data_IF_684977322035
#
_entry.id   IF_684977322035
#
_cell.length_a   1.000
_cell.length_b   1.000
_cell.length_c   1.000
_cell.angle_alpha   90.00
_cell.angle_beta   90.00
_cell.angle_gamma   90.00
#
_symmetry.space_group_name_H-M   'P 1'
#
loop_
_entity.id
_entity.type
_entity.pdbx_description
1 polymer ?
#
# COMPACT_ATOMS: atom_id res chain seq x y z
N UNK A 1 -3.44 5.90 -15.71
CA UNK A 1 -2.09 6.40 -15.41
C UNK A 1 -0.51 5.29 -15.30
N UNK A 2 -0.30 5.52 -16.46
CA UNK A 2 1.06 4.36 -16.33
C UNK A 2 2.04 4.97 -15.97
N UNK A 3 2.74 3.76 -15.31
CA UNK A 3 3.50 3.77 -13.65
C UNK A 3 5.18 4.10 -14.26
N UNK A 4 5.44 3.44 -15.08
CA UNK A 4 6.73 3.29 -15.89
C UNK A 4 6.58 3.77 -17.45
N UNK A 5 7.81 4.30 -17.91
CA UNK A 5 8.11 4.19 -19.23
C UNK A 5 9.09 3.20 -19.43
N UNK A 6 8.11 2.07 -21.07
CA UNK A 6 8.67 1.13 -21.37
C UNK A 6 9.37 1.44 -22.80
N UNK A 7 9.91 2.79 -22.91
CA UNK A 7 10.67 2.79 -23.98
C UNK A 7 12.34 2.47 -24.19
N UNK A 8 13.08 2.21 -24.74
CA UNK A 8 14.26 2.30 -25.08
C UNK A 8 14.60 1.14 -24.43
N UNK A 9 16.28 0.54 -23.99
CA UNK A 9 16.27 -0.07 -23.13
C UNK A 9 16.55 -0.48 -21.90
N UNK A 10 15.33 -0.22 -21.25
CA UNK A 10 15.21 -0.40 -19.91
C UNK A 10 14.82 -2.19 -19.61
N UNK A 11 14.82 -2.13 -18.38
CA UNK A 11 14.26 -3.36 -17.76
C UNK A 11 13.10 -3.68 -17.89
N UNK A 12 11.95 -2.92 -18.00
CA UNK A 12 10.27 -2.58 -18.29
C UNK A 12 10.20 -2.84 -19.67
N UNK A 13 10.81 -2.37 -20.93
CA UNK A 13 10.84 -2.25 -21.84
C UNK A 13 10.97 -4.11 -22.40
N UNK A 14 11.87 -4.86 -21.84
CA UNK A 14 12.22 -6.26 -21.83
C UNK A 14 11.51 -7.53 -21.34
N UNK A 15 10.22 -6.67 -20.28
CA UNK A 15 9.54 -7.48 -19.89
C UNK A 15 7.97 -7.27 -20.63
N UNK A 16 8.11 -6.98 -21.63
CA UNK A 16 7.08 -6.77 -23.28
C UNK A 16 6.21 -5.90 -22.65
N UNK A 17 5.68 -4.85 -21.71
CA UNK A 17 5.06 -4.40 -21.37
C UNK A 17 4.47 -3.23 -22.74
N UNK A 18 3.56 -2.67 -22.54
CA UNK A 18 3.41 -1.73 -23.57
C UNK A 18 2.77 -0.58 -22.42
N UNK A 19 2.04 -0.54 -21.45
CA UNK A 19 1.29 0.24 -20.28
C UNK A 19 1.46 -0.07 -19.28
N UNK A 20 1.92 -0.64 -18.55
CA UNK A 20 2.07 -1.31 -17.11
C UNK A 20 1.56 -0.14 -15.77
N UNK A 21 0.87 -0.15 -15.25
CA UNK A 21 0.46 0.44 -14.27
C UNK A 21 0.36 -0.85 -13.10
N UNK A 22 1.04 0.22 -12.28
CA UNK A 22 1.07 -0.52 -10.68
C UNK A 22 0.09 -0.19 -9.58
N UNK A 23 0.19 -0.93 -8.39
CA UNK A 23 -1.08 -1.10 -7.86
C UNK A 23 -0.47 0.61 -6.70
N UNK A 24 0.98 0.63 -6.99
CA UNK A 24 1.19 1.68 -5.91
C UNK A 24 0.82 3.10 -6.55
N UNK A 25 0.32 3.24 -7.20
CA UNK A 25 -0.20 4.65 -8.33
C UNK A 25 -1.84 5.26 -7.12
N UNK A 26 -2.04 3.73 -6.66
CA UNK A 26 -3.50 4.56 -5.51
C UNK A 26 -2.92 5.42 -4.96
N UNK A 27 -1.48 5.35 -3.98
CA UNK A 27 -1.67 5.92 -2.98
C UNK A 27 -0.73 7.61 -3.97
N UNK A 28 -0.95 7.64 -4.83
CA UNK A 28 -0.28 9.08 -5.55
C UNK A 28 -1.78 9.86 -6.17
N UNK A 29 -2.48 8.97 -5.76
CA UNK A 29 -4.14 9.99 -5.98
C UNK A 29 -4.47 10.97 -5.14
N UNK A 30 -4.05 11.27 -3.95
CA UNK A 30 -4.09 12.08 -2.80
C UNK A 30 -3.28 13.25 -3.30
N UNK A 31 -2.39 13.30 -4.21
CA UNK A 31 -1.48 14.66 -4.54
C UNK A 31 -2.87 15.25 -5.86
N UNK A 32 -3.45 14.33 -6.54
CA UNK A 32 -4.44 14.90 -7.91
C UNK A 32 -5.98 15.19 -7.04
N UNK A 33 -6.45 14.74 -5.89
CA UNK A 33 -7.20 15.08 -5.30
C UNK A 33 -6.73 16.39 -4.71
N UNK A 34 -5.59 16.57 -3.88
CA UNK A 34 -4.93 18.22 -3.30
C UNK A 34 -5.23 18.97 -4.79
N UNK A 35 -4.68 18.32 -5.45
CA UNK A 35 -4.31 19.47 -6.64
C UNK A 35 -5.51 20.10 -7.42
N UNK A 36 -6.55 19.44 -7.38
CA UNK A 36 -8.11 19.86 -7.72
C UNK A 36 -8.41 21.22 -6.65
N UNK A 37 -8.30 20.53 -5.17
CA UNK A 37 -8.84 21.82 -4.57
C UNK A 37 -8.17 22.84 -4.12
N UNK A 38 -6.39 22.86 -4.37
CA UNK A 38 -5.57 23.78 -4.80
C UNK A 38 -5.83 24.68 -5.95
N UNK A 39 -6.33 24.04 -6.94
CA UNK A 39 -5.90 25.08 -8.25
C UNK A 39 -7.55 25.39 -8.75
N UNK A 40 -8.56 24.42 -8.07
CA UNK A 40 -10.19 24.35 -8.48
C UNK A 40 -10.44 23.38 -10.03
N UNK A 41 -9.48 23.05 -10.30
CA UNK A 41 -9.42 22.01 -12.01
C UNK A 41 -9.77 20.53 -12.05
N UNK A 42 -11.60 20.52 -11.80
CA UNK A 42 -11.56 19.41 -12.11
C UNK A 42 -10.86 18.06 -12.45
N UNK A 43 -10.03 18.13 -13.66
CA UNK A 43 -9.21 17.55 -14.61
C UNK A 43 -8.65 16.68 -13.60
N UNK A 44 -7.86 16.74 -12.52
CA UNK A 44 -6.96 15.86 -11.59
C UNK A 44 -7.90 15.10 -10.81
N UNK A 45 -8.93 15.52 -10.42
CA UNK A 45 -10.22 14.47 -9.56
C UNK A 45 -10.53 13.64 -10.54
N UNK A 46 -11.20 14.26 -12.01
CA UNK A 46 -11.22 12.77 -12.89
C UNK A 46 -10.36 11.93 -13.28
N UNK A 47 -9.00 12.30 -13.59
CA UNK A 47 -8.24 11.38 -13.57
C UNK A 47 -7.91 10.65 -12.31
N UNK A 48 -8.24 10.69 -10.98
CA UNK A 48 -8.04 10.08 -10.25
C UNK A 48 -9.18 9.31 -9.80
N UNK A 49 -10.23 9.52 -10.32
CA UNK A 49 -11.53 8.85 -10.25
C UNK A 49 -11.28 7.74 -11.15
N UNK A 50 -11.31 8.03 -12.12
CA UNK A 50 -10.76 7.22 -13.75
C UNK A 50 -9.76 5.98 -13.65
N UNK A 51 -8.77 6.61 -12.74
CA UNK A 51 -7.66 5.34 -12.87
C UNK A 51 -8.10 4.80 -11.62
N UNK A 52 -9.05 5.23 -10.21
CA UNK A 52 -9.52 4.23 -9.41
C UNK A 52 -10.01 3.23 -9.45
N UNK A 53 -11.28 3.91 -10.27
CA UNK A 53 -12.13 2.95 -11.01
C UNK A 53 -11.85 1.77 -11.99
N UNK A 54 -10.94 1.62 -12.65
CA UNK A 54 -9.92 1.11 -13.21
C UNK A 54 -9.57 0.10 -12.55
N UNK A 55 -8.78 0.49 -11.55
CA UNK A 55 -8.07 -0.22 -10.92
C UNK A 55 -8.54 -1.16 -9.69
N UNK A 56 -10.11 -0.74 -9.42
CA UNK A 56 -10.95 -1.32 -8.54
C UNK A 56 -11.65 -2.53 -10.08
N UNK A 57 -11.39 -2.63 -11.26
CA UNK A 57 -11.94 -3.81 -11.75
C UNK A 57 -10.99 -4.38 -12.76
N UNK A 58 -9.74 -3.97 -12.79
CA UNK A 58 -9.16 -5.52 -13.57
C UNK A 58 -7.90 -5.25 -12.48
N UNK A 59 -7.47 -4.77 -11.25
CA UNK A 59 -6.45 -5.04 -10.18
C UNK A 59 -6.69 -6.14 -9.09
N UNK A 60 -7.93 -6.26 -8.80
CA UNK A 60 -8.34 -7.08 -7.65
C UNK A 60 -8.45 -8.83 -7.95
N UNK A 61 -7.95 -9.55 -7.37
CA UNK A 61 -8.73 -11.38 -7.11
C UNK A 61 -10.02 -11.40 -6.34
N UNK A 62 -10.81 -12.26 -6.42
CA UNK A 62 -12.02 -12.53 -5.92
C UNK A 62 -12.03 -12.42 -4.64
N UNK A 63 -10.59 -12.96 -3.99
CA UNK A 63 -10.94 -12.67 -2.28
C UNK A 63 -10.12 -11.33 -1.62
N UNK A 64 -10.15 -10.57 -2.70
CA UNK A 64 -9.83 -8.85 -2.29
C UNK A 64 -8.30 -8.97 -2.03
N UNK A 65 -7.44 -9.89 -2.54
CA UNK A 65 -5.95 -9.07 -2.43
C UNK A 65 -5.76 -8.76 -4.35
N UNK A 66 -4.92 -8.04 -4.21
CA UNK A 66 -4.63 -7.14 -5.53
C UNK A 66 -3.10 -8.04 -6.32
N UNK A 67 -3.18 -7.78 -7.75
CA UNK A 67 -2.05 -7.74 -8.25
C UNK A 67 -1.18 -6.57 -8.51
N UNK A 68 0.51 -6.55 -8.35
CA UNK A 68 1.19 -6.02 -8.28
C UNK A 68 1.05 -5.18 -9.90
N UNK A 69 1.37 -5.68 -10.74
CA UNK A 69 1.43 -4.76 -12.42
C UNK A 69 0.13 -5.46 -12.49
N UNK A 70 -0.50 -4.39 -13.69
CA UNK A 70 -1.22 -4.93 -14.78
C UNK A 70 -0.74 -4.23 -16.08
N UNK A 71 -0.81 -4.76 -17.12
CA UNK A 71 -0.20 -4.48 -18.30
C UNK A 71 -1.08 -4.41 -19.17
N UNK A 72 -1.73 -3.17 -19.65
CA UNK A 72 -2.65 -2.43 -20.96
C UNK A 72 -2.01 -2.60 -21.87
N UNK A 73 -2.70 -2.85 -23.28
CA UNK A 73 -2.51 -2.65 -24.81
C UNK A 73 -2.87 -1.60 -24.90
N UNK A 74 -1.89 -0.46 -25.13
CA UNK A 74 -2.21 0.85 -25.79
C UNK A 74 -3.51 0.84 -27.34
N UNK A 75 -3.55 -0.14 -27.96
CA UNK A 75 -4.66 -0.03 -29.12
C UNK A 75 -5.62 -0.22 -28.49
N UNK A 76 -6.21 -0.90 -27.87
CA UNK A 76 -7.48 -0.74 -27.56
C UNK A 76 -7.85 -1.03 -25.74
N UNK A 77 -6.83 -0.95 -25.07
CA UNK A 77 -6.63 -0.89 -23.63
C UNK A 77 -7.39 -2.12 -22.25
N UNK A 78 -7.24 -3.04 -23.22
CA UNK A 78 -7.71 -4.41 -22.95
C UNK A 78 -6.39 -4.62 -21.46
N UNK A 79 -6.54 -5.58 -20.81
CA UNK A 79 -5.54 -6.35 -19.97
C UNK A 79 -5.20 -7.40 -20.92
N UNK A 80 -3.51 -7.01 -20.60
CA UNK A 80 -2.60 -8.18 -21.66
C UNK A 80 -2.23 -9.40 -20.48
N UNK A 81 -1.77 -8.45 -19.61
CA UNK A 81 -0.81 -9.59 -18.38
C UNK A 81 -1.61 -8.91 -16.89
N UNK A 82 -1.23 -9.57 -15.91
CA UNK A 82 -1.45 -9.34 -14.29
C UNK A 82 -0.31 -9.84 -13.98
N UNK A 83 0.46 -9.49 -13.74
CA UNK A 83 2.25 -9.39 -13.30
C UNK A 83 2.64 -9.17 -11.88
N UNK A 84 4.03 -9.57 -11.79
CA UNK A 84 4.62 -8.90 -10.20
C UNK A 84 5.87 -8.44 -11.00
N UNK A 85 6.35 -6.76 -10.44
CA UNK A 85 7.55 -6.75 -10.52
C UNK A 85 9.09 -6.63 -9.21
N UNK A 86 8.02 -6.81 -7.88
CA UNK A 86 8.93 -6.53 -6.56
C UNK A 86 8.27 -7.77 -5.88
N UNK A 87 7.27 -8.33 -5.69
CA UNK A 87 6.44 -9.43 -5.37
C UNK A 87 7.65 -10.93 -5.70
N UNK A 88 7.10 -11.91 -4.91
CA UNK A 88 7.74 -12.88 -5.49
C UNK A 88 7.62 -14.34 -6.72
N UNK A 89 6.08 -13.70 -7.05
CA UNK A 89 5.61 -14.36 -8.01
C UNK A 89 4.47 -13.63 -8.61
N UNK A 90 3.74 -13.29 -10.11
CA UNK A 90 3.28 -12.98 -10.33
C UNK A 90 1.46 -13.10 -9.51
N UNK A 91 1.29 -14.27 -8.92
CA UNK A 91 0.22 -15.01 -7.93
C UNK A 91 0.56 -14.24 -6.91
N UNK A 92 1.86 -14.01 -6.03
CA UNK A 92 2.04 -14.03 -4.96
C UNK A 92 1.25 -12.68 -4.05
N UNK A 93 1.47 -12.88 -3.33
CA UNK A 93 0.76 -11.80 -1.84
C UNK A 93 2.05 -10.77 -1.63
N UNK A 94 2.40 -9.81 -2.73
CA UNK A 94 3.64 -8.86 -2.02
C UNK A 94 3.10 -7.98 -1.35
N UNK A 95 3.45 -7.95 -0.28
CA UNK A 95 2.47 -7.43 1.31
C UNK A 95 2.45 -5.80 0.79
N UNK A 96 3.66 -4.88 0.35
CA UNK A 96 3.30 -3.66 0.08
C UNK A 96 2.36 -3.06 -0.78
N UNK A 97 1.95 -3.53 -1.92
CA UNK A 97 1.12 -3.72 -2.76
C UNK A 97 -0.17 -3.97 -1.97
N UNK A 98 -0.85 -4.92 -0.96
CA UNK A 98 -1.70 -4.84 -0.56
C UNK A 98 -2.12 -3.53 0.58
N UNK A 99 -1.04 -3.04 1.06
CA UNK A 99 -0.72 -2.06 1.80
C UNK A 99 -0.78 -0.72 0.82
N UNK A 100 -0.86 -0.45 -0.18
CA UNK A 100 -1.44 0.50 -1.29
C UNK A 100 -2.84 0.63 -1.71
N UNK A 101 -3.12 -0.50 -1.64
CA UNK A 101 -4.50 -0.89 -2.03
C UNK A 101 -5.24 -0.18 -0.94
N UNK A 102 -4.89 -0.90 0.30
CA UNK A 102 -5.86 -0.16 1.16
C UNK A 102 -5.78 1.09 1.51
N UNK A 103 -4.59 1.65 1.26
CA UNK A 103 -4.58 2.92 1.72
C UNK A 103 -4.98 3.97 0.75
N UNK A 104 -4.65 3.71 -0.53
CA UNK A 104 -5.30 4.19 -1.72
C UNK A 104 -6.64 4.37 -1.32
N UNK A 105 -7.49 3.43 -1.70
CA UNK A 105 -8.86 3.29 -1.58
C UNK A 105 -9.20 3.94 -0.31
N UNK A 106 -8.94 3.73 0.75
CA UNK A 106 -9.17 4.63 2.28
C UNK A 106 -9.11 6.24 1.31
N UNK A 107 -8.57 6.92 0.91
CA UNK A 107 -8.21 8.30 0.53
C UNK A 107 -9.34 8.76 -0.64
N UNK A 108 -9.13 7.25 -1.71
CA UNK A 108 -10.58 7.84 -2.30
C UNK A 108 -11.78 7.67 -1.61
N UNK A 109 -12.03 6.79 -0.89
CA UNK A 109 -13.25 6.99 -0.11
C UNK A 109 -13.18 8.63 0.52
N UNK A 110 -12.13 8.99 0.96
CA UNK A 110 -12.22 9.80 2.01
C UNK A 110 -12.58 11.30 1.02
N UNK A 111 -12.07 11.13 -0.05
CA UNK A 111 -12.15 12.75 -1.33
C UNK A 111 -13.49 12.12 -2.15
N UNK A 112 -14.16 11.17 -2.37
CA UNK A 112 -15.46 10.92 -3.14
C UNK A 112 -16.59 10.58 -2.60
N UNK A 113 -16.27 10.11 -1.03
CA UNK A 113 -17.33 9.51 -0.42
C UNK A 113 -18.02 7.98 -0.89
N UNK A 114 -17.56 7.67 -2.27
CA UNK A 114 -18.10 6.75 -2.49
C UNK A 114 -18.08 5.01 -1.91
N UNK A 115 -18.59 4.64 -1.40
CA UNK A 115 -18.83 3.79 -0.60
C UNK A 115 -17.71 2.44 -1.07
N UNK A 116 -18.30 2.24 -2.46
CA UNK A 116 -17.45 1.05 -3.17
C UNK A 116 -16.09 0.98 -2.73
N UNK A 117 -15.10 2.32 -2.91
CA UNK A 117 -13.90 2.23 -2.43
C UNK A 117 -13.49 1.99 -0.96
N UNK A 118 -14.31 2.34 -0.29
CA UNK A 118 -13.86 1.83 1.12
C UNK A 118 -14.26 0.48 1.39
N UNK A 119 -15.53 -0.09 0.73
CA UNK A 119 -15.62 -1.74 1.08
C UNK A 119 -14.32 -2.57 0.18
N UNK A 120 -13.76 -1.76 -1.00
CA UNK A 120 -12.35 -2.72 -1.57
C UNK A 120 -11.53 -2.53 -0.02
N UNK A 121 -11.19 -1.14 -0.14
CA UNK A 121 -10.37 -0.91 1.18
C UNK A 121 -10.21 -2.03 2.43
N UNK A 122 -11.53 -2.53 2.84
CA UNK A 122 -12.30 -3.41 4.06
C UNK A 122 -11.49 -4.96 3.20
N UNK A 123 -12.08 -4.95 2.03
CA UNK A 123 -11.86 -6.45 1.56
C UNK A 123 -10.65 -6.59 1.92
N UNK A 124 -9.50 -5.79 1.33
CA UNK A 124 -8.38 -5.95 1.25
C UNK A 124 -7.29 -6.03 2.19
N UNK A 125 -7.97 -5.20 3.62
CA UNK A 125 -7.46 -5.37 5.07
C UNK A 125 -8.00 -7.13 5.48
N UNK A 126 -9.36 -7.03 5.70
CA UNK A 126 -9.57 -8.04 5.79
C UNK A 126 -8.83 -10.06 5.18
N UNK A 127 -8.86 -9.63 4.06
CA UNK A 127 -8.23 -10.62 3.25
C UNK A 127 -6.81 -10.70 3.94
N UNK A 128 -5.79 -9.73 4.19
CA UNK A 128 -4.44 -9.85 4.75
C UNK A 128 -4.18 -10.25 6.43
N UNK A 129 -4.91 -9.44 6.83
CA UNK A 129 -5.46 -10.04 8.49
C UNK A 129 -5.77 -11.55 8.52
N UNK A 130 -6.55 -11.99 7.53
CA UNK A 130 -6.61 -13.58 7.64
C UNK A 130 -6.22 -14.24 7.17
N UNK A 131 -4.56 -14.33 6.81
CA UNK A 131 -3.62 -14.64 6.02
C UNK A 131 -3.00 -15.87 7.28
N UNK A 132 -2.59 -16.83 7.39
CA UNK A 132 -2.15 -17.56 8.24
C UNK A 132 -1.36 -17.78 8.93
N UNK A 133 0.27 -16.85 7.83
CA UNK A 133 1.41 -16.98 7.77
C UNK A 133 1.40 -15.15 8.70
N UNK A 134 0.07 -14.39 8.74
CA UNK A 134 0.21 -13.31 9.34
C UNK A 134 1.55 -13.40 10.62
N UNK A 135 2.53 -12.76 10.92
CA UNK A 135 3.02 -12.92 12.33
C UNK A 135 2.57 -12.49 13.31
N UNK A 136 2.48 -12.45 14.55
CA UNK A 136 2.47 -11.97 15.93
C UNK A 136 2.20 -10.61 15.62
N UNK A 137 3.07 -9.96 15.88
CA UNK A 137 4.19 -8.42 15.71
C UNK A 137 3.12 -7.77 14.88
N UNK A 138 2.28 -8.27 13.40
CA UNK A 138 1.77 -7.56 12.37
C UNK A 138 2.33 -7.13 11.95
N UNK A 139 3.83 -7.11 11.45
CA UNK A 139 4.15 -6.69 10.66
C UNK A 139 5.03 -7.77 9.35
N UNK A 140 4.33 -7.81 8.62
CA UNK A 140 4.10 -8.53 7.41
C UNK A 140 5.72 -8.98 6.47
N UNK A 141 5.91 -10.25 5.82
CA UNK A 141 6.64 -10.68 5.30
C UNK A 141 6.63 -9.59 4.14
N UNK A 142 8.32 -9.64 3.10
CA UNK A 142 7.60 -8.63 1.94
C UNK A 142 6.90 -9.06 1.26
N UNK A 143 6.55 -10.53 1.07
CA UNK A 143 5.71 -11.45 0.30
C UNK A 143 5.11 -12.22 1.02
N UNK A 144 3.96 -12.73 1.16
CA UNK A 144 3.27 -13.24 2.20
C UNK A 144 3.31 -14.99 1.63
N UNK A 145 4.06 -15.16 0.82
CA UNK A 145 3.71 -15.96 -0.02
C UNK A 145 5.52 -16.64 -0.18
N UNK A 146 6.34 -15.65 -0.34
CA UNK A 146 8.01 -16.59 -0.15
C UNK A 146 8.22 -17.35 0.13
N UNK A 147 8.97 -18.04 -0.47
CA UNK A 147 9.84 -19.53 -0.20
C UNK A 147 10.21 -19.65 1.12
N UNK A 148 10.61 -18.79 1.67
CA UNK A 148 11.44 -18.84 2.84
C UNK A 148 10.41 -18.60 4.64
N UNK A 149 9.65 -18.22 4.62
CA UNK A 149 8.40 -17.97 5.37
C UNK A 149 8.52 -19.02 6.50
N UNK A 150 8.98 -18.98 7.88
CA UNK A 150 8.84 -17.68 8.46
C UNK A 150 10.56 -16.99 8.93
N UNK A 151 11.14 -17.49 7.70
CA UNK A 151 12.58 -16.68 8.07
C UNK A 151 12.50 -15.76 6.87
N UNK A 152 11.65 -15.43 6.29
CA UNK A 152 11.93 -13.91 5.41
C UNK A 152 11.77 -12.55 5.65
N UNK A 153 12.40 -12.30 5.18
CA UNK A 153 12.61 -10.65 5.42
C UNK A 153 11.14 -10.09 5.97
N UNK A 154 11.12 -8.91 6.93
CA UNK A 154 10.19 -8.32 7.40
C UNK A 154 10.04 -6.99 6.76
N UNK A 155 8.39 -6.11 6.21
CA UNK A 155 8.25 -5.54 5.68
C UNK A 155 7.37 -4.49 6.39
N UNK A 156 8.55 -3.19 7.42
CA UNK A 156 7.96 -2.30 7.89
C UNK A 156 7.43 -1.21 7.78
N UNK A 157 7.46 -1.20 6.52
CA UNK A 157 6.79 0.00 5.21
C UNK A 157 5.11 -0.25 4.87
N UNK A 158 5.15 -1.96 4.94
CA UNK A 158 3.75 -2.28 4.97
C UNK A 158 3.17 -2.17 6.04
N UNK A 159 3.71 -2.31 7.03
CA UNK A 159 3.01 -2.12 8.05
C UNK A 159 2.47 -0.56 8.34
N UNK A 160 3.47 -0.37 8.06
CA UNK A 160 3.31 1.53 8.64
C UNK A 160 2.20 2.03 7.85
N UNK A 161 2.13 1.96 6.58
CA UNK A 161 1.33 1.89 5.24
C UNK A 161 -0.54 1.86 5.94
N UNK A 162 -0.52 0.14 6.22
CA UNK A 162 -1.42 -0.26 7.06
C UNK A 162 -1.75 0.65 8.16
N UNK A 163 -1.22 0.69 8.85
CA UNK A 163 -1.40 1.30 10.15
C UNK A 163 -2.50 2.57 10.04
N UNK A 164 -1.57 3.35 9.22
CA UNK A 164 -2.16 4.58 8.79
C UNK A 164 -3.37 4.63 8.44
N UNK A 165 -3.80 4.18 7.54
CA UNK A 165 -4.53 3.76 6.46
C UNK A 165 -5.65 3.24 7.92
N UNK A 166 -5.71 2.34 8.53
CA UNK A 166 -6.84 1.63 9.45
C UNK A 166 -6.79 3.10 10.65
N UNK A 167 -5.87 4.00 11.04
CA UNK A 167 -6.28 4.70 11.98
C UNK A 167 -7.37 5.84 11.34
N UNK A 168 -7.19 6.08 9.88
CA UNK A 168 -8.31 6.97 9.21
C UNK A 168 -9.56 6.12 9.42
N UNK A 169 -9.48 4.60 8.58
CA UNK A 169 -10.92 4.14 8.78
C UNK A 169 -11.72 3.84 10.14
N UNK A 170 -11.10 4.20 11.23
CA UNK A 170 -11.53 3.62 12.28
C UNK A 170 -12.28 4.96 12.87
N UNK A 171 -12.14 5.86 11.85
CA UNK A 171 -12.69 7.65 11.92
C UNK A 171 -14.07 7.63 11.30
N UNK A 172 -14.46 6.62 10.75
CA UNK A 172 -15.88 6.40 9.77
C UNK A 172 -16.71 5.64 10.43
N UNK A 173 -17.95 5.81 10.20
CA UNK A 173 -19.75 5.69 10.64
C UNK A 173 -18.94 3.91 10.52
N UNK A 174 -18.29 3.16 11.03
CA UNK A 174 -17.98 1.56 10.69
C UNK A 174 -18.19 0.50 11.56
N UNK A 175 -19.32 -0.55 11.67
CA UNK A 175 -19.18 -1.90 12.90
C UNK A 175 -18.13 -1.63 13.50
N UNK A 176 -16.91 -2.39 12.79
CA UNK A 176 -15.96 -2.47 13.34
C UNK A 176 -14.57 -1.30 13.41
N UNK A 177 -14.74 0.03 13.10
CA UNK A 177 -13.66 1.34 13.60
C UNK A 177 -13.18 0.51 14.76
N UNK A 178 -13.54 0.41 15.67
CA UNK A 178 -12.92 -0.41 17.22
C UNK A 178 -11.34 -0.80 16.81
N UNK A 179 -12.31 -2.01 16.27
CA UNK A 179 -11.09 -2.91 15.84
C UNK A 179 -9.95 -2.81 14.59
N UNK A 180 -10.50 -1.85 13.45
CA UNK A 180 -9.23 -1.32 12.77
C UNK A 180 -8.22 -0.15 13.96
N UNK A 181 -8.89 0.27 15.17
CA UNK A 181 -7.72 1.25 15.32
C UNK A 181 -7.30 0.14 16.49
N UNK A 182 -7.74 -0.58 17.32
CA UNK A 182 -6.97 -1.62 17.78
C UNK A 182 -6.37 -2.52 17.14
N UNK A 183 -6.34 -2.47 15.73
CA UNK A 183 -5.57 -3.17 14.63
C UNK A 183 -3.89 -2.67 14.53
N UNK A 184 -4.37 -1.45 14.46
CA UNK A 184 -3.56 -0.32 14.16
C UNK A 184 -2.80 -0.04 15.36
N UNK A 185 -3.15 -0.17 16.52
CA UNK A 185 -2.16 0.25 18.18
C UNK A 185 -1.27 -1.34 17.82
N UNK A 186 -2.14 -2.25 17.56
CA UNK A 186 -0.93 -3.55 17.81
C UNK A 186 0.14 -3.25 16.79
N UNK A 187 0.18 -2.96 15.65
CA UNK A 187 1.00 -2.60 14.97
C UNK A 187 2.05 -1.61 14.99
N UNK A 188 1.43 -0.76 15.94
CA UNK A 188 2.54 0.55 15.93
C UNK A 188 3.10 0.46 17.02
N UNK A 189 2.91 -0.18 18.29
CA UNK A 189 3.24 -0.61 19.53
C UNK A 189 4.32 -2.12 18.58
N UNK A 190 4.18 -2.59 17.48
CA UNK A 190 5.41 -3.26 17.38
C UNK A 190 6.43 -2.75 16.27
N UNK A 191 6.06 -1.81 15.66
CA UNK A 191 6.72 -0.95 15.31
C UNK A 191 7.74 -0.04 15.97
N UNK A 192 6.87 0.53 17.19
CA UNK A 192 7.73 1.49 18.07
C UNK A 192 8.89 0.60 18.77
N UNK A 193 9.35 -0.99 18.70
CA UNK A 193 9.56 -1.66 19.33
C UNK A 193 11.45 -1.44 18.97
N UNK A 194 12.04 -1.54 20.07
CA UNK A 194 13.78 -1.89 19.55
C UNK A 194 13.75 -2.76 18.51
N UNK A 195 13.09 -4.31 18.03
CA UNK A 195 12.71 -4.91 16.70
C UNK A 195 13.01 -3.86 15.75
N UNK A 196 12.44 -2.89 15.53
CA UNK A 196 12.21 -2.09 14.56
C UNK A 196 12.44 -0.44 14.22
N UNK A 197 12.41 -0.06 15.56
CA UNK A 197 12.85 0.96 15.51
C UNK A 197 14.47 1.33 16.05
N UNK A 198 15.19 1.64 15.27
CA UNK A 198 16.25 2.27 15.39
C UNK A 198 16.68 3.28 16.78
N UNK A 199 17.90 3.10 17.62
CA UNK A 199 18.39 4.14 18.13
C UNK A 199 18.63 5.18 17.80
N UNK A 200 18.83 6.38 18.38
CA UNK A 200 18.64 7.73 18.06
C UNK A 200 20.08 7.68 17.30
N UNK A 201 20.44 8.41 16.03
CA UNK A 201 21.78 8.39 15.56
C UNK A 201 22.40 7.31 15.00
N UNK A 202 21.76 5.95 14.93
CA UNK A 202 21.76 5.16 13.88
C UNK A 202 21.50 4.64 12.85
N UNK A 203 21.21 3.83 11.84
CA UNK A 203 20.63 3.49 11.05
C UNK A 203 20.13 4.34 9.75
N UNK A 204 21.61 5.60 9.51
CA UNK A 204 21.36 6.27 8.79
C UNK A 204 20.55 7.10 8.63
N UNK A 205 20.13 7.79 10.43
CA UNK A 205 18.85 8.66 10.87
C UNK A 205 17.57 8.12 10.05
N UNK A 206 17.59 7.22 9.92
CA UNK A 206 15.42 6.78 9.93
C UNK A 206 15.45 6.02 10.96
N UNK A 207 13.45 5.96 11.13
CA UNK A 207 13.18 5.74 12.17
C UNK A 207 13.19 4.64 12.32
N UNK A 208 12.60 3.79 11.43
CA UNK A 208 12.32 2.25 11.22
C UNK A 208 13.22 1.60 10.35
N UNK A 209 13.47 0.44 11.12
CA UNK A 209 14.78 -0.89 10.20
C UNK A 209 13.69 -1.46 9.44
N UNK A 210 14.44 -2.90 8.67
CA UNK A 210 13.24 -3.74 8.07
C UNK A 210 12.36 -3.77 7.12
N UNK A 211 12.61 -2.35 6.43
CA UNK A 211 12.04 -2.63 4.87
C UNK A 211 12.57 -3.26 3.90
N UNK A 212 11.68 -3.49 2.95
CA UNK A 212 12.33 -4.23 1.66
C UNK A 212 11.96 -3.51 0.64
N UNK A 213 12.38 -2.92 -0.20
CA UNK A 213 12.53 -1.93 -1.46
C UNK A 213 11.68 -3.44 -2.92
N UNK A 214 12.94 -3.98 -3.28
CA UNK A 214 12.63 -5.22 -4.16
C UNK A 214 13.87 -6.20 -4.31
N UNK A 215 13.63 -7.53 -3.41
CA UNK A 215 14.40 -8.46 -3.23
C UNK A 215 14.40 -9.15 -5.35
N UNK A 216 13.26 -9.35 -5.97
CA UNK A 216 13.95 -9.37 -7.58
C UNK A 216 14.75 -8.48 -7.92
N UNK A 217 15.07 -7.34 -7.60
CA UNK A 217 15.96 -6.45 -8.18
C UNK A 217 16.99 -6.72 -7.66
N UNK A 218 17.47 -7.30 -6.49
CA UNK A 218 18.43 -6.94 -5.42
C UNK A 218 18.60 -5.33 -5.05
N UNK A 219 17.39 -4.61 -4.58
CA UNK A 219 17.36 -3.39 -4.31
C UNK A 219 16.67 -3.21 -2.73
N UNK A 220 17.24 -2.34 -2.02
CA UNK A 220 16.71 -1.95 -1.03
C UNK A 220 16.11 -3.25 0.12
N UNK A 221 16.92 -4.68 0.32
CA UNK A 221 16.39 -5.64 0.94
C UNK A 221 17.20 -5.25 1.96
N UNK A 222 16.25 -5.67 3.60
CA UNK A 222 16.13 -5.57 4.89
C UNK A 222 17.22 -4.26 5.04
N UNK A 223 16.67 -2.58 4.67
CA UNK A 223 17.37 -1.55 5.52
C UNK A 223 16.12 -0.47 5.57
N UNK A 224 16.56 1.00 5.96
CA UNK A 224 15.54 1.90 5.85
C UNK A 224 14.79 2.36 4.90
N UNK A 225 13.24 2.56 4.66
CA UNK A 225 12.87 3.23 3.67
C UNK A 225 12.37 4.35 4.43
N UNK A 226 12.50 5.89 3.54
CA UNK A 226 11.65 6.99 3.58
C UNK A 226 10.49 7.16 3.88
N UNK A 227 9.72 5.97 2.81
CA UNK A 227 7.79 6.62 3.15
C UNK A 227 7.73 5.09 4.01
N UNK A 228 8.71 4.61 4.69
CA UNK A 228 8.16 3.67 5.67
C UNK A 228 8.17 4.73 7.20
N UNK A 229 9.42 5.59 7.37
CA UNK A 229 9.30 6.37 8.32
C UNK A 229 8.14 7.52 8.14
N UNK A 230 7.53 8.20 6.49
CA UNK A 230 6.60 8.66 6.60
C UNK A 230 5.32 8.12 6.87
N UNK A 231 4.52 7.13 6.38
CA UNK A 231 3.52 6.62 7.30
C UNK A 231 3.70 6.30 8.58
N UNK A 232 5.25 6.17 9.22
CA UNK A 232 4.80 5.53 10.48
C UNK A 232 4.53 7.18 11.44
N UNK A 233 4.85 8.10 10.68
CA UNK A 233 4.97 9.40 11.32
C UNK A 233 3.20 10.12 11.50
N UNK A 234 2.70 9.72 10.08
CA UNK A 234 1.45 9.85 9.55
C UNK A 234 0.78 9.34 10.42
N UNK A 235 1.18 7.79 10.59
CA UNK A 235 0.29 7.04 11.43
C UNK A 235 0.07 7.49 13.34
N UNK A 236 1.28 7.58 13.37
CA UNK A 236 1.42 8.47 14.87
C UNK A 236 0.46 10.08 15.71
N UNK A 237 0.61 11.00 13.93
CA UNK A 237 -0.49 11.74 14.08
C UNK A 237 -1.98 11.44 14.26
N UNK A 238 -2.54 10.71 13.20
CA UNK A 238 -4.01 10.17 13.10
C UNK A 238 -4.12 9.70 14.57
N UNK A 239 -2.77 9.19 15.39
CA UNK A 239 -2.76 8.40 16.42
C UNK A 239 -3.62 9.48 17.83
N UNK A 240 -2.55 10.16 17.38
CA UNK A 240 -2.52 11.63 18.39
C UNK A 240 -4.13 12.33 18.26
N UNK A 241 -4.31 12.44 17.06
CA UNK A 241 -5.55 13.23 16.68
C UNK A 241 -7.24 13.11 16.96
N UNK A 242 -7.12 11.46 16.88
CA UNK A 242 -8.30 10.74 17.41
C UNK A 242 -8.55 11.00 18.96
N UNK A 243 -7.01 10.76 19.71
CA UNK A 243 -7.10 10.81 20.98
C UNK A 243 -7.26 12.20 21.58
N UNK A 244 -6.84 12.86 21.20
CA UNK A 244 -7.71 14.38 21.11
C UNK A 244 -8.77 14.94 21.15
N UNK A 245 -9.50 13.97 19.99
CA UNK A 245 -11.32 14.40 19.69
C UNK A 245 -11.89 13.37 20.68
N UNK A 246 -11.33 12.53 21.24
CA UNK A 246 -11.92 11.78 22.47
C UNK A 246 -12.23 12.17 23.86
N UNK A 247 -11.49 13.26 24.26
CA UNK A 247 -11.32 13.89 25.26
C UNK A 247 -11.98 15.43 25.47
#
# INVERSE_FOLDING_TARGET
IQSWDVKGNSWQSKRGWECPVIIDNMMNLELLFEATKLSGDSTFYNVAVMHADRTLKEQFRPDGSCYHVIDYSIEDGTVRHRQTAQGYSDESVWSRGQAWAIYGYTVCYRETKNRTYLDQAIKTFEFMKNLKNMPEDLVPYWDMDAPDVPAAPRDASSASVIASALYEMSTYDLPDAASYRAYADKIMESLASESYTAKLGENGRFILMHSVGSIPHNSEVDVPLNYADYYYLEALKRKTDIEKTAI
#
